data_IF_689776999443
#
_entry.id   IF_689776999443
#
_cell.length_a   1.000
_cell.length_b   1.000
_cell.length_c   1.000
_cell.angle_alpha   90.00
_cell.angle_beta   90.00
_cell.angle_gamma   90.00
#
_symmetry.space_group_name_H-M   'P 1'
#
loop_
_entity.id
_entity.type
_entity.pdbx_description
1 polymer ?
#
# COMPACT_ATOMS: atom_id res chain seq x y z
N UNK A 1 54.20 -31.02 17.63
CA UNK A 1 53.63 -29.26 17.56
C UNK A 1 52.54 -29.67 16.17
N UNK A 2 53.27 -30.23 15.17
CA UNK A 2 52.47 -30.10 13.76
C UNK A 2 50.63 -30.16 14.24
N UNK A 3 50.43 -31.41 14.73
CA UNK A 3 49.10 -31.59 14.70
C UNK A 3 48.10 -30.69 15.23
N UNK A 4 48.58 -29.50 16.05
CA UNK A 4 47.27 -28.83 16.34
C UNK A 4 47.40 -27.36 15.68
N UNK A 5 48.41 -27.20 14.89
CA UNK A 5 47.86 -26.50 13.93
C UNK A 5 46.98 -26.98 12.87
N UNK A 6 46.65 -27.99 12.10
CA UNK A 6 45.74 -28.71 11.59
C UNK A 6 44.37 -28.76 12.46
N UNK A 7 44.17 -28.82 13.67
CA UNK A 7 42.96 -28.53 14.30
C UNK A 7 42.22 -27.01 14.22
N UNK A 8 43.11 -26.30 14.96
CA UNK A 8 42.69 -24.86 14.44
C UNK A 8 42.61 -24.48 13.16
N UNK A 9 43.21 -24.38 12.43
CA UNK A 9 42.95 -24.22 10.79
C UNK A 9 41.50 -25.09 10.45
N UNK A 10 41.12 -25.86 10.75
CA UNK A 10 40.22 -26.95 10.70
C UNK A 10 38.49 -26.09 11.31
N UNK A 11 38.93 -25.68 12.49
CA UNK A 11 37.67 -25.12 13.43
C UNK A 11 37.56 -23.82 12.81
N UNK A 12 38.47 -22.87 12.36
CA UNK A 12 38.01 -21.93 11.58
C UNK A 12 37.57 -21.58 10.34
N UNK A 13 37.94 -22.91 9.23
CA UNK A 13 37.17 -22.99 8.11
C UNK A 13 35.50 -23.02 9.09
N UNK A 14 35.44 -24.40 9.71
CA UNK A 14 33.73 -24.75 10.07
C UNK A 14 33.14 -23.44 10.68
N UNK A 15 33.80 -22.32 11.68
CA UNK A 15 33.34 -21.24 12.19
C UNK A 15 32.97 -20.20 10.86
N UNK A 16 33.96 -20.01 9.94
CA UNK A 16 33.45 -19.57 8.72
C UNK A 16 32.28 -19.57 7.73
N UNK A 17 32.19 -20.97 7.73
CA UNK A 17 31.10 -21.45 7.07
C UNK A 17 29.87 -21.02 7.38
N UNK A 18 29.71 -21.80 8.83
CA UNK A 18 28.92 -21.67 9.68
C UNK A 18 28.07 -20.46 9.38
N UNK A 19 29.27 -18.70 9.77
CA UNK A 19 28.95 -17.68 9.47
C UNK A 19 28.37 -17.61 7.98
N UNK A 20 28.65 -17.70 7.18
CA UNK A 20 28.51 -17.97 5.91
C UNK A 20 27.05 -18.59 5.63
N UNK A 21 26.82 -19.88 6.09
CA UNK A 21 25.10 -20.38 6.39
C UNK A 21 24.14 -19.12 7.21
N UNK A 22 24.69 -18.91 7.70
CA UNK A 22 24.00 -18.55 8.82
C UNK A 22 23.42 -17.03 8.43
N UNK A 23 24.15 -16.45 7.81
CA UNK A 23 24.54 -15.22 7.29
C UNK A 23 23.58 -15.25 5.62
N UNK A 24 23.69 -16.43 5.00
CA UNK A 24 22.90 -16.69 3.76
C UNK A 24 21.50 -17.06 4.70
N UNK A 25 20.78 -17.60 5.83
CA UNK A 25 19.82 -17.67 6.67
C UNK A 25 19.18 -16.77 6.87
N UNK A 26 20.19 -15.86 7.55
CA UNK A 26 19.47 -14.54 7.83
C UNK A 26 19.47 -13.23 6.94
N UNK A 27 19.97 -13.43 5.80
CA UNK A 27 19.75 -12.41 4.83
C UNK A 27 18.58 -12.87 3.99
N UNK A 28 18.06 -14.10 3.93
CA UNK A 28 16.68 -14.63 3.39
C UNK A 28 16.21 -13.65 4.06
N UNK A 29 15.58 -12.40 4.11
CA UNK A 29 14.89 -10.72 4.27
C UNK A 29 13.91 -11.79 3.83
N UNK A 30 12.21 -11.67 3.92
CA UNK A 30 10.87 -11.99 3.37
C UNK A 30 10.74 -11.22 2.36
N UNK A 31 11.84 -10.86 1.30
CA UNK A 31 11.18 -10.57 -0.25
C UNK A 31 10.89 -11.31 -1.25
N UNK A 32 10.32 -12.58 -0.36
CA UNK A 32 9.75 -13.17 -1.43
C UNK A 32 8.70 -12.60 -2.16
N UNK A 33 8.30 -12.04 -3.13
CA UNK A 33 6.95 -11.65 -3.88
C UNK A 33 6.50 -13.05 -4.93
N UNK A 34 7.14 -14.00 -3.88
CA UNK A 34 6.41 -15.94 -4.67
C UNK A 34 5.22 -15.68 -3.76
N UNK A 35 3.52 -15.45 -3.83
CA UNK A 35 2.91 -15.67 -3.16
C UNK A 35 2.68 -17.52 -3.41
N UNK A 36 2.16 -17.32 -2.18
CA UNK A 36 2.10 -18.91 -2.33
C UNK A 36 0.72 -19.28 -2.85
N UNK A 37 0.84 -20.98 -3.42
CA UNK A 37 -0.58 -21.70 -4.03
C UNK A 37 -0.60 -22.85 -2.99
N UNK A 38 -2.09 -22.57 -2.66
CA UNK A 38 -2.30 -23.66 -1.54
C UNK A 38 -2.87 -24.85 -2.41
N UNK A 39 -2.87 -26.25 -1.49
CA UNK A 39 -3.46 -27.54 -2.15
C UNK A 39 -4.47 -27.79 -1.48
N UNK A 40 -5.96 -28.28 -1.68
CA UNK A 40 -6.40 -28.80 -0.93
C UNK A 40 -7.44 -29.70 -1.48
N UNK A 41 -8.26 -30.31 -0.93
CA UNK A 41 -9.56 -31.53 -1.37
C UNK A 41 -10.69 -31.33 -1.08
N UNK A 42 -11.02 -30.31 -0.61
CA UNK A 42 -11.89 -29.58 -0.46
C UNK A 42 -12.61 -28.12 -1.55
N UNK A 43 -13.81 -28.52 -2.18
CA UNK A 43 -14.54 -27.54 -2.97
C UNK A 43 -14.24 -25.85 -2.32
N UNK A 44 -14.83 -26.22 -0.92
CA UNK A 44 -15.19 -25.10 -0.45
C UNK A 44 -14.23 -24.22 0.11
N UNK A 45 -13.16 -24.62 -0.07
CA UNK A 45 -11.99 -24.16 0.31
C UNK A 45 -11.29 -23.20 -0.92
N UNK A 46 -11.76 -23.23 -2.20
CA UNK A 46 -11.56 -22.58 -3.62
C UNK A 46 -12.36 -21.37 -3.29
N UNK A 47 -13.66 -21.25 -2.87
CA UNK A 47 -14.79 -20.37 -2.60
C UNK A 47 -13.99 -19.68 -1.67
N UNK A 48 -13.68 -20.00 -0.69
CA UNK A 48 -12.93 -19.17 0.94
C UNK A 48 -11.92 -18.72 -0.18
N UNK A 49 -11.23 -19.22 -0.58
CA UNK A 49 -10.03 -18.67 -1.63
C UNK A 49 -10.36 -17.36 -2.25
N UNK A 50 -11.59 -17.50 -3.02
CA UNK A 50 -11.94 -16.50 -3.50
C UNK A 50 -12.55 -15.29 -2.98
N UNK A 51 -13.52 -15.55 -1.82
CA UNK A 51 -13.92 -14.52 -0.98
C UNK A 51 -12.75 -14.06 -0.54
N UNK A 52 -11.78 -14.33 0.14
CA UNK A 52 -10.69 -13.73 1.17
C UNK A 52 -9.97 -12.82 -0.55
N UNK A 53 -9.50 -13.45 -1.53
CA UNK A 53 -8.57 -12.63 -2.97
C UNK A 53 -9.66 -11.19 -2.70
N UNK A 54 -10.81 -11.83 -3.36
CA UNK A 54 -11.81 -10.60 -3.46
C UNK A 54 -13.06 -10.25 -2.53
N UNK A 55 -12.98 -8.98 -1.74
CA UNK A 55 -13.96 -8.77 -0.87
C UNK A 55 -14.81 -8.22 -1.27
N UNK A 56 -16.18 -8.30 -0.74
CA UNK A 56 -17.02 -8.19 -0.70
C UNK A 56 -18.13 -9.10 -2.45
N UNK A 57 -16.97 -9.92 -2.81
CA UNK A 57 -17.62 -11.03 -3.19
C UNK A 57 -19.17 -12.19 -3.08
N UNK A 58 -19.04 -12.14 -2.14
CA UNK A 58 -19.86 -13.12 -1.55
C UNK A 58 -21.46 -12.36 -1.80
N UNK A 59 -21.05 -11.42 -0.75
CA UNK A 59 -22.24 -10.28 -0.77
C UNK A 59 -23.18 -10.48 -2.40
N UNK A 60 -21.96 -9.79 -3.54
CA UNK A 60 -22.50 -9.70 -4.50
C UNK A 60 -22.87 -11.00 -5.13
N UNK A 61 -22.57 -12.09 -4.96
CA UNK A 61 -23.37 -13.29 -5.43
C UNK A 61 -24.47 -13.68 -4.88
N UNK A 62 -24.76 -13.39 -3.35
CA UNK A 62 -26.14 -13.34 -3.02
C UNK A 62 -27.12 -12.08 -3.80
N UNK A 63 -26.26 -11.26 -4.11
CA UNK A 63 -27.52 -10.37 -4.64
C UNK A 63 -27.49 -10.55 -6.29
N UNK A 64 -26.92 -11.60 -6.85
CA UNK A 64 -27.16 -12.23 -8.10
C UNK A 64 -26.19 -11.07 -9.13
N UNK A 65 -25.23 -10.76 -8.88
CA UNK A 65 -23.99 -9.21 -9.58
C UNK A 65 -23.47 -10.30 -10.29
N UNK A 66 -23.26 -11.37 -9.82
CA UNK A 66 -21.91 -12.16 -10.33
C UNK A 66 -22.42 -13.06 -11.38
N UNK A 67 -21.83 -12.76 -13.09
CA UNK A 67 -22.24 -13.40 -13.97
C UNK A 67 -21.45 -14.80 -14.07
N UNK A 68 -22.13 -15.93 -14.09
CA UNK A 68 -21.68 -17.82 -14.32
C UNK A 68 -21.09 -17.92 -15.98
N UNK A 69 -19.94 -17.61 -16.56
CA UNK A 69 -19.77 -17.88 -17.38
C UNK A 69 -19.39 -19.07 -17.90
N UNK A 70 -18.77 -20.08 -17.19
CA UNK A 70 -18.44 -21.63 -17.48
C UNK A 70 -18.13 -21.81 -19.28
N UNK A 71 -17.04 -20.84 -19.52
CA UNK A 71 -16.25 -20.89 -20.71
C UNK A 71 -14.85 -21.50 -20.61
N UNK A 72 -14.56 -22.49 -21.97
CA UNK A 72 -13.49 -23.28 -22.03
C UNK A 72 -12.75 -22.87 -23.24
N UNK A 73 -11.82 -22.48 -22.83
CA UNK A 73 -10.70 -22.26 -24.17
C UNK A 73 -9.72 -23.41 -24.29
N UNK A 74 -9.12 -23.75 -25.39
CA UNK A 74 -8.17 -24.59 -25.15
C UNK A 74 -6.69 -24.22 -25.68
N UNK A 75 -5.66 -24.55 -24.83
CA UNK A 75 -4.42 -23.82 -24.63
C UNK A 75 -3.90 -24.30 -25.70
N UNK A 76 -3.59 -23.53 -26.47
CA UNK A 76 -2.35 -24.26 -27.82
C UNK A 76 -3.17 -25.21 -28.27
N UNK A 77 -1.67 -25.66 -28.67
CA UNK A 77 -2.05 -27.62 -29.16
C UNK A 77 -1.67 -28.77 -27.69
N UNK A 78 -1.88 -27.77 -26.35
CA UNK A 78 -2.11 -28.61 -25.37
C UNK A 78 -2.99 -29.69 -25.20
N UNK A 79 -3.04 -30.54 -24.07
CA UNK A 79 -3.89 -31.05 -23.41
C UNK A 79 -5.31 -30.17 -22.64
N UNK A 80 -4.04 -29.46 -22.20
CA UNK A 80 -4.55 -27.91 -21.28
C UNK A 80 -5.80 -27.42 -21.77
N UNK A 81 -6.96 -26.79 -20.77
CA UNK A 81 -7.86 -25.96 -20.96
C UNK A 81 -7.90 -24.84 -19.85
N UNK A 82 -8.10 -23.20 -20.44
CA UNK A 82 -8.42 -21.78 -19.34
C UNK A 82 -9.90 -22.35 -19.92
N UNK A 83 -10.80 -22.17 -18.12
CA UNK A 83 -12.04 -22.31 -17.79
C UNK A 83 -12.25 -21.13 -17.22
N UNK A 84 -13.09 -19.95 -17.94
CA UNK A 84 -13.51 -19.15 -17.09
C UNK A 84 -14.54 -18.92 -16.73
N UNK A 85 -15.20 -19.38 -14.92
CA UNK A 85 -15.70 -19.69 -14.70
C UNK A 85 -16.75 -18.58 -14.07
N UNK A 86 -16.73 -17.29 -13.57
CA UNK A 86 -17.39 -16.58 -13.15
C UNK A 86 -16.85 -15.05 -13.18
N UNK A 87 -17.81 -13.99 -13.45
CA UNK A 87 -17.47 -12.68 -13.88
C UNK A 87 -17.93 -11.63 -12.87
N UNK A 88 -17.17 -10.93 -12.35
CA UNK A 88 -18.10 -9.19 -11.85
C UNK A 88 -17.36 -8.28 -11.89
N UNK A 89 -18.07 -7.26 -12.49
CA UNK A 89 -18.03 -5.70 -12.72
C UNK A 89 -17.96 -4.98 -11.05
N UNK A 90 -17.13 -4.46 -10.58
CA UNK A 90 -17.40 -3.77 -9.36
C UNK A 90 -17.91 -2.25 -9.37
N UNK A 91 -17.46 -1.95 -10.75
CA UNK A 91 -17.45 -0.47 -10.85
C UNK A 91 -16.11 0.23 -10.98
N UNK A 92 -15.06 -0.10 -10.06
CA UNK A 92 -13.80 0.14 -10.66
C UNK A 92 -13.24 -1.07 -11.40
N UNK A 93 -13.07 -2.34 -11.68
CA UNK A 93 -12.37 -3.69 -11.38
C UNK A 93 -13.55 -4.61 -12.19
N UNK A 94 -12.89 -5.42 -13.17
CA UNK A 94 -13.68 -6.79 -13.74
C UNK A 94 -12.86 -7.62 -12.89
N UNK A 95 -13.24 -8.29 -12.14
CA UNK A 95 -12.83 -9.80 -11.38
C UNK A 95 -13.43 -11.04 -12.63
N UNK A 96 -11.82 -11.83 -12.85
CA UNK A 96 -12.23 -12.87 -13.85
C UNK A 96 -11.79 -14.30 -13.26
N UNK A 97 -12.41 -14.64 -12.86
CA UNK A 97 -12.12 -15.96 -11.76
C UNK A 97 -12.15 -17.07 -13.05
N UNK A 98 -11.14 -17.81 -12.78
CA UNK A 98 -10.50 -19.09 -13.55
C UNK A 98 -10.04 -19.99 -13.27
N UNK A 99 -10.22 -21.42 -13.64
CA UNK A 99 -9.47 -22.33 -13.74
C UNK A 99 -8.29 -22.75 -15.02
N UNK A 100 -7.51 -23.83 -14.70
CA UNK A 100 -6.47 -24.48 -15.87
C UNK A 100 -6.57 -26.01 -15.55
N UNK A 101 -7.24 -26.57 -16.32
CA UNK A 101 -7.53 -28.39 -16.04
C UNK A 101 -6.55 -29.14 -17.27
N UNK A 102 -6.43 -29.98 -16.70
CA UNK A 102 -5.39 -31.06 -17.86
C UNK A 102 -3.96 -30.69 -18.12
N UNK A 103 -3.45 -30.01 -16.78
CA UNK A 103 -2.01 -29.60 -17.10
C UNK A 103 -1.69 -29.44 -15.43
N UNK A 104 -0.67 -30.07 -15.28
CA UNK A 104 0.49 -29.89 -14.23
C UNK A 104 1.54 -28.37 -13.73
N UNK A 105 0.30 -27.61 -13.89
CA UNK A 105 1.41 -26.45 -14.18
C UNK A 105 0.23 -25.42 -13.46
N UNK A 106 0.81 -24.43 -12.98
CA UNK A 106 0.05 -23.19 -12.52
C UNK A 106 -0.23 -22.11 -14.01
N UNK A 107 -1.46 -20.79 -14.44
CA UNK A 107 -0.62 -19.98 -15.19
C UNK A 107 -1.02 -18.25 -14.47
N UNK A 108 -1.09 -17.68 -15.00
CA UNK A 108 -1.08 -16.59 -14.90
C UNK A 108 -1.38 -15.66 -15.76
N UNK A 109 -3.18 -15.28 -15.27
CA UNK A 109 -3.55 -14.96 -16.58
C UNK A 109 -3.82 -13.46 -16.51
N UNK A 110 -3.76 -12.71 -17.56
CA UNK A 110 -3.32 -11.35 -18.25
C UNK A 110 -4.64 -10.93 -19.32
N UNK A 111 -4.46 -10.01 -19.85
CA UNK A 111 -5.19 -9.76 -21.35
C UNK A 111 -5.82 -8.29 -20.76
N UNK A 112 -6.65 -7.77 -22.09
CA UNK A 112 -7.24 -6.53 -22.09
C UNK A 112 -9.05 -6.55 -21.85
N UNK A 113 -9.24 -5.58 -21.56
CA UNK A 113 -11.01 -5.60 -21.81
C UNK A 113 -11.12 -4.38 -22.91
N UNK A 114 -12.54 -4.52 -24.09
CA UNK A 114 -12.51 -4.00 -25.08
C UNK A 114 -13.85 -3.20 -24.66
N UNK A 115 -14.32 -2.06 -24.78
CA UNK A 115 -15.82 -1.53 -24.84
C UNK A 115 -16.41 -2.31 -25.44
N UNK A 116 -17.72 -1.71 -25.46
CA UNK A 116 -18.68 -3.01 -26.22
C UNK A 116 -18.51 -1.97 -27.96
N UNK A 117 -18.39 -0.66 -28.04
CA UNK A 117 -18.32 -0.42 -29.58
C UNK A 117 -16.84 -0.73 -30.50
N UNK A 118 -16.01 -1.20 -29.60
CA UNK A 118 -15.14 -1.90 -30.61
C UNK A 118 -13.57 -0.61 -30.59
N UNK A 119 -14.20 1.05 -29.96
CA UNK A 119 -13.38 1.74 -30.24
C UNK A 119 -12.43 1.56 -28.90
N UNK A 120 -11.14 2.08 -29.84
CA UNK A 120 -10.06 2.43 -29.04
C UNK A 120 -9.71 3.01 -27.85
N UNK A 121 -10.81 3.43 -26.88
CA UNK A 121 -10.76 4.45 -26.17
C UNK A 121 -9.81 3.64 -24.95
N UNK A 122 -8.70 4.83 -25.17
CA UNK A 122 -7.78 5.02 -24.43
C UNK A 122 -6.57 3.41 -23.51
N UNK A 123 -5.55 3.72 -23.83
CA UNK A 123 -4.58 2.69 -23.41
C UNK A 123 -5.00 1.59 -22.49
N UNK A 124 -5.49 0.10 -23.63
CA UNK A 124 -5.39 -0.94 -23.44
C UNK A 124 -4.58 -0.81 -22.76
N UNK A 125 -4.23 -0.82 -21.81
CA UNK A 125 -3.20 -1.57 -20.66
C UNK A 125 -2.55 -2.94 -20.87
N UNK A 126 -2.08 -3.58 -21.55
CA UNK A 126 -1.67 -5.15 -21.34
C UNK A 126 -1.33 -5.29 -19.91
N UNK A 127 -2.14 -5.88 -19.51
CA UNK A 127 -2.38 -6.25 -18.40
C UNK A 127 -1.55 -7.99 -17.98
N UNK A 128 -0.40 -7.47 -17.32
CA UNK A 128 0.82 -9.06 -17.79
C UNK A 128 0.44 -9.55 -16.00
N UNK A 129 -0.85 -9.51 -15.64
CA UNK A 129 -1.70 -10.76 -14.85
C UNK A 129 -0.69 -10.78 -13.35
N UNK A 130 0.02 -9.88 -13.09
CA UNK A 130 1.38 -9.92 -11.93
C UNK A 130 0.61 -9.49 -10.74
N UNK A 131 -0.71 -9.04 -10.67
CA UNK A 131 -1.36 -8.67 -9.62
C UNK A 131 -2.63 -9.10 -9.14
N UNK A 132 -2.43 -10.75 -9.88
CA UNK A 132 -3.65 -11.61 -9.68
C UNK A 132 -3.16 -12.72 -8.37
N UNK A 133 -4.03 -12.59 -6.89
CA UNK A 133 -5.07 -11.54 -7.18
C UNK A 133 -4.31 -10.86 -6.56
N UNK A 134 -5.00 -9.72 -6.73
CA UNK A 134 -4.67 -8.07 -6.06
C UNK A 134 -4.25 -7.80 -4.27
N UNK A 135 -2.74 -7.72 -4.30
CA UNK A 135 -2.65 -7.17 -2.59
C UNK A 135 -2.71 -8.95 -1.69
N UNK A 136 -2.15 -10.42 -2.30
CA UNK A 136 -2.89 -10.93 -1.20
C UNK A 136 -1.29 -12.12 -1.77
N UNK A 137 -1.28 -12.64 -0.50
CA UNK A 137 -0.11 -13.37 -0.77
C UNK A 137 -0.41 -14.94 -1.09
N UNK A 138 -1.60 -15.18 -0.98
CA UNK A 138 -2.19 -16.45 -1.76
C UNK A 138 -2.38 -16.12 -3.50
N UNK A 139 -2.12 -16.48 -4.45
CA UNK A 139 -1.75 -16.60 -5.79
C UNK A 139 -2.94 -17.76 -6.54
N UNK A 140 -3.17 -18.49 -5.78
CA UNK A 140 -4.26 -18.99 -6.56
C UNK A 140 -4.36 -21.30 -5.44
N UNK A 141 -5.26 -21.70 -5.78
CA UNK A 141 -5.78 -22.71 -5.45
C UNK A 141 -5.92 -24.09 -6.11
N UNK A 142 -5.39 -25.49 -5.92
CA UNK A 142 -5.53 -26.56 -6.58
C UNK A 142 -6.31 -26.95 -5.56
N UNK A 143 -7.22 -27.67 -6.73
CA UNK A 143 -8.28 -28.72 -6.26
C UNK A 143 -8.77 -29.71 -7.46
N UNK A 144 -8.63 -30.79 -7.06
CA UNK A 144 -8.75 -32.08 -8.13
C UNK A 144 -7.69 -31.99 -9.43
N UNK A 145 -6.64 -31.63 -9.28
CA UNK A 145 -5.72 -31.39 -9.91
C UNK A 145 -5.85 -30.07 -11.25
N UNK A 146 -7.02 -29.54 -10.57
CA UNK A 146 -6.73 -27.96 -11.34
C UNK A 146 -6.85 -26.79 -10.46
N UNK A 147 -5.83 -25.90 -11.27
CA UNK A 147 -5.46 -24.78 -10.69
C UNK A 147 -6.78 -23.45 -10.83
N UNK A 148 -7.06 -23.33 -9.48
CA UNK A 148 -8.16 -21.92 -9.66
C UNK A 148 -7.48 -20.46 -9.24
N UNK A 149 -7.63 -19.34 -9.83
CA UNK A 149 -7.42 -17.86 -9.64
C UNK A 149 -8.25 -17.07 -9.83
N UNK A 150 -8.02 -15.59 -9.79
CA UNK A 150 -8.75 -14.55 -9.98
C UNK A 150 -7.86 -13.15 -10.59
N UNK A 151 -8.15 -13.01 -11.09
CA UNK A 151 -7.44 -11.60 -11.56
C UNK A 151 -8.64 -10.49 -11.76
N UNK A 152 -7.91 -9.14 -11.67
CA UNK A 152 -8.62 -8.03 -11.55
C UNK A 152 -8.05 -7.04 -12.73
N UNK A 153 -9.14 -7.15 -13.80
CA UNK A 153 -8.45 -6.13 -15.31
C UNK A 153 -9.22 -4.89 -14.68
N UNK A 154 -8.41 -3.26 -14.63
CA UNK A 154 -8.97 -2.11 -14.70
C UNK A 154 -9.74 -2.02 -16.03
N UNK A 155 -11.44 -1.59 -15.16
CA UNK A 155 -12.00 -1.40 -16.25
C UNK A 155 -12.08 -0.03 -17.32
N UNK A 156 -12.24 -0.26 -19.24
CA UNK A 156 -12.16 1.12 -19.73
C UNK A 156 -13.23 2.23 -19.14
N UNK A 157 -12.95 3.14 -18.72
CA UNK A 157 -13.59 4.37 -19.26
C UNK A 157 -14.66 4.29 -19.73
N UNK A 158 -15.56 5.08 -20.30
CA UNK A 158 -16.52 5.12 -21.53
C UNK A 158 -15.54 6.35 -22.43
N UNK A 159 -15.92 7.04 -23.83
CA UNK A 159 -15.68 7.38 -24.31
C UNK A 159 -15.02 8.96 -23.78
N UNK A 160 -15.78 9.62 -23.30
CA UNK A 160 -15.69 10.32 -22.23
C UNK A 160 -14.52 10.92 -21.34
N UNK A 161 -14.37 9.49 -20.80
CA UNK A 161 -13.35 9.26 -19.60
C UNK A 161 -14.30 9.12 -17.84
N UNK A 162 -15.87 9.14 -18.09
CA UNK A 162 -16.73 8.89 -17.11
C UNK A 162 -16.54 7.46 -16.96
N UNK A 163 -17.67 7.21 -15.77
CA UNK A 163 -17.96 6.06 -14.83
C UNK A 163 -18.91 5.67 -15.96
N UNK A 164 -19.45 4.36 -16.25
CA UNK A 164 -20.76 3.34 -16.90
C UNK A 164 -21.31 3.32 -15.88
N UNK A 165 -22.55 3.55 -16.33
CA UNK A 165 -23.77 3.81 -15.48
C UNK A 165 -24.24 2.35 -15.24
N UNK A 166 -24.56 1.47 -16.53
CA UNK A 166 -24.63 -0.04 -16.69
C UNK A 166 -24.01 -0.37 -17.58
N UNK A 167 -22.92 -1.66 -17.72
CA UNK A 167 -22.94 -2.05 -18.91
C UNK A 167 -22.89 -3.80 -18.25
N UNK A 168 -23.65 -4.64 -19.47
CA UNK A 168 -24.40 -5.96 -19.50
C UNK A 168 -23.36 -6.95 -20.57
N UNK A 169 -22.04 -6.53 -21.27
CA UNK A 169 -21.52 -7.33 -22.00
C UNK A 169 -20.24 -6.87 -22.26
N UNK A 170 -18.70 -7.22 -22.04
CA UNK A 170 -17.54 -6.67 -21.91
C UNK A 170 -16.74 -7.72 -23.33
N UNK A 171 -15.96 -7.08 -24.42
CA UNK A 171 -15.39 -8.32 -24.68
C UNK A 171 -13.60 -8.11 -24.49
N UNK A 172 -13.25 -9.55 -23.65
CA UNK A 172 -12.29 -9.97 -22.94
C UNK A 172 -11.09 -10.32 -24.25
N UNK A 173 -9.88 -10.39 -23.90
CA UNK A 173 -8.88 -10.67 -24.66
C UNK A 173 -7.67 -11.45 -23.77
N UNK A 174 -8.15 -13.00 -23.69
CA UNK A 174 -7.13 -13.33 -22.57
C UNK A 174 -5.84 -13.62 -23.28
N UNK A 175 -4.64 -13.58 -22.47
CA UNK A 175 -3.36 -14.16 -22.57
C UNK A 175 -2.90 -14.58 -21.22
N UNK A 176 -2.37 -16.04 -21.39
CA UNK A 176 -2.06 -16.69 -20.26
C UNK A 176 -0.64 -17.32 -20.54
N UNK A 177 0.00 -17.10 -19.46
CA UNK A 177 1.89 -17.42 -18.86
C UNK A 177 1.37 -18.86 -18.05
N UNK A 178 2.13 -20.30 -18.64
CA UNK A 178 1.84 -21.15 -18.18
C UNK A 178 3.53 -21.25 -17.33
N UNK A 179 3.32 -21.67 -15.78
CA UNK A 179 4.58 -21.89 -15.08
C UNK A 179 4.37 -23.38 -14.27
N UNK A 180 5.66 -23.62 -13.73
CA UNK A 180 5.50 -24.99 -13.19
C UNK A 180 5.50 -24.67 -11.69
N UNK A 181 4.91 -25.36 -11.22
CA UNK A 181 4.62 -25.29 -9.27
C UNK A 181 6.10 -24.43 -8.48
N UNK A 182 6.54 -24.71 -8.37
CA UNK A 182 8.28 -24.46 -8.07
C UNK A 182 9.06 -23.44 -8.63
N UNK A 183 8.46 -22.31 -9.39
CA UNK A 183 8.86 -20.98 -10.23
C UNK A 183 8.28 -19.90 -9.26
N UNK A 184 8.80 -18.68 -8.88
CA UNK A 184 7.95 -17.96 -8.55
C UNK A 184 7.02 -17.26 -9.56
N UNK A 185 5.86 -16.52 -8.56
CA UNK A 185 4.79 -15.77 -9.53
C UNK A 185 5.48 -14.62 -10.25
N UNK A 186 6.06 -14.84 -11.09
CA UNK A 186 6.58 -13.69 -12.11
C UNK A 186 6.79 -13.61 -13.36
N UNK A 187 6.49 -12.62 -13.92
CA UNK A 187 6.28 -13.25 -15.78
C UNK A 187 7.95 -12.58 -16.19
N UNK A 188 8.49 -13.75 -16.60
CA UNK A 188 9.87 -13.46 -17.18
C UNK A 188 9.48 -13.55 -19.03
N UNK A 189 10.09 -12.94 -19.18
CA UNK A 189 10.34 -12.79 -21.38
C UNK A 189 10.68 -14.27 -21.54
N UNK A 190 11.11 -15.19 -21.05
CA UNK A 190 11.16 -16.51 -21.67
C UNK A 190 9.61 -17.65 -21.42
N UNK A 191 9.20 -17.05 -20.66
CA UNK A 191 7.90 -17.81 -20.21
C UNK A 191 7.29 -18.37 -21.45
N UNK A 192 6.51 -18.96 -21.47
CA UNK A 192 5.35 -19.64 -22.41
C UNK A 192 3.82 -19.05 -22.46
N UNK A 193 3.66 -18.20 -23.35
CA UNK A 193 2.64 -17.16 -22.90
C UNK A 193 1.72 -18.09 -24.26
N UNK A 194 0.08 -18.23 -24.02
CA UNK A 194 -0.67 -18.40 -24.94
C UNK A 194 -1.70 -17.06 -25.50
N UNK A 195 -2.04 -16.72 -26.42
CA UNK A 195 -3.09 -16.03 -26.69
C UNK A 195 -3.95 -16.18 -27.05
N UNK A 196 -5.52 -15.97 -26.64
CA UNK A 196 -6.77 -16.35 -27.07
C UNK A 196 -7.67 -15.40 -27.91
N UNK A 197 -8.73 -15.65 -29.07
CA UNK A 197 -9.47 -15.45 -29.51
C UNK A 197 -10.61 -14.37 -28.60
N UNK A 198 -10.47 -13.03 -28.72
CA UNK A 198 -11.31 -12.11 -27.88
C UNK A 198 -12.95 -12.93 -27.57
N UNK A 199 -13.16 -13.06 -26.44
CA UNK A 199 -14.56 -13.99 -25.61
C UNK A 199 -15.48 -12.01 -25.72
N UNK A 200 -16.81 -12.46 -25.69
CA UNK A 200 -17.92 -12.08 -25.29
C UNK A 200 -18.01 -12.58 -23.61
N UNK A 201 -18.26 -11.79 -22.88
CA UNK A 201 -18.62 -11.87 -21.67
C UNK A 201 -19.85 -11.07 -21.21
N UNK A 202 -20.93 -11.91 -20.39
CA UNK A 202 -21.78 -11.43 -19.94
C UNK A 202 -21.93 -10.53 -18.69
N UNK A 203 -22.17 -9.60 -18.12
CA UNK A 203 -21.97 -8.52 -17.03
C UNK A 203 -23.04 -8.47 -16.39
N UNK A 204 -23.72 -8.11 -15.34
CA UNK A 204 -24.73 -7.38 -14.89
C UNK A 204 -24.12 -6.41 -13.76
N UNK A 205 -23.79 -5.17 -14.44
CA UNK A 205 -23.69 -4.45 -13.10
C UNK A 205 -24.65 -2.74 -13.98
N UNK A 206 -25.20 -2.55 -13.20
CA UNK A 206 -25.78 -1.46 -13.00
C UNK A 206 -25.61 -0.48 -11.03
N UNK A 207 -25.09 0.57 -11.48
CA UNK A 207 -24.53 1.82 -10.76
C UNK A 207 -25.59 1.38 -9.60
N UNK A 208 -26.51 1.61 -9.95
CA UNK A 208 -27.91 1.67 -8.71
C UNK A 208 -27.66 0.76 -7.53
N UNK A 209 -27.48 -0.40 -8.08
CA UNK A 209 -27.53 -1.47 -7.16
C UNK A 209 -26.35 -1.58 -6.31
N UNK A 210 -25.44 -1.10 -6.44
CA UNK A 210 -23.97 -0.79 -5.98
C UNK A 210 -24.19 0.34 -4.94
N UNK A 211 -25.72 0.83 -4.19
CA UNK A 211 -25.19 1.67 -3.26
C UNK A 211 -25.12 1.12 -2.03
N UNK A 212 -24.36 1.88 -1.82
CA UNK A 212 -23.87 1.74 0.00
C UNK A 212 -25.18 1.61 1.15
N UNK A 213 -24.93 0.52 2.13
CA UNK A 213 -25.81 0.75 3.50
C UNK A 213 -25.24 1.43 4.30
N UNK A 214 -25.80 2.95 4.37
CA UNK A 214 -25.44 3.82 5.82
C UNK A 214 -25.62 3.45 6.65
N UNK A 215 -25.04 3.78 7.84
CA UNK A 215 -25.51 3.26 9.11
C UNK A 215 -24.76 4.44 10.09
N UNK A 216 -25.65 5.43 10.57
CA UNK A 216 -25.04 6.76 11.79
C UNK A 216 -24.92 6.37 12.66
N UNK A 217 -23.54 6.56 13.48
CA UNK A 217 -22.77 5.81 14.73
C UNK A 217 -22.70 7.54 15.76
N UNK A 218 -22.30 7.24 16.96
CA UNK A 218 -21.84 8.15 17.37
C UNK A 218 -20.79 8.10 18.53
N UNK A 219 -19.96 7.02 18.15
CA UNK A 219 -18.47 6.53 19.30
C UNK A 219 -17.52 7.82 19.16
N UNK A 220 -16.48 8.06 20.36
CA UNK A 220 -15.56 8.87 20.21
C UNK A 220 -14.50 8.85 21.07
N UNK A 221 -13.29 8.73 20.80
CA UNK A 221 -12.17 8.67 21.65
C UNK A 221 -11.50 10.18 21.86
N UNK A 222 -11.06 9.98 23.40
CA UNK A 222 -10.14 11.29 23.73
C UNK A 222 -8.96 10.90 23.36
N UNK A 223 -8.05 11.58 22.63
CA UNK A 223 -6.50 11.61 22.47
C UNK A 223 -6.02 13.35 23.03
N UNK A 224 -4.89 12.61 23.32
CA UNK A 224 -3.89 13.85 23.18
C UNK A 224 -3.92 15.41 23.12
N UNK A 225 -4.35 15.34 21.24
CA UNK A 225 -4.78 16.62 20.93
C UNK A 225 -5.94 16.86 20.35
N UNK A 226 -6.97 16.29 21.10
CA UNK A 226 -8.46 17.07 20.93
C UNK A 226 -8.88 15.47 20.82
N UNK A 227 -10.19 15.56 19.99
CA UNK A 227 -11.67 14.33 20.03
C UNK A 227 -11.40 13.79 18.55
N UNK A 228 -11.14 12.15 18.55
CA UNK A 228 -11.52 11.41 17.15
C UNK A 228 -12.90 10.85 17.05
N UNK A 229 -13.69 11.18 16.59
CA UNK A 229 -15.42 11.44 16.64
C UNK A 229 -15.63 10.75 15.30
N UNK A 230 -16.42 9.57 15.23
CA UNK A 230 -17.06 8.48 14.26
C UNK A 230 -18.10 8.94 14.16
N UNK A 231 -18.69 8.96 13.27
CA UNK A 231 -20.01 9.37 13.30
C UNK A 231 -20.95 8.43 12.03
N UNK A 232 -19.97 8.30 10.90
CA UNK A 232 -21.13 7.07 9.99
C UNK A 232 -19.91 6.11 9.47
N UNK A 233 -20.73 4.91 8.99
CA UNK A 233 -20.32 3.74 8.45
C UNK A 233 -20.74 3.54 7.25
N UNK A 234 -19.79 3.17 6.30
CA UNK A 234 -20.29 3.07 4.93
C UNK A 234 -20.22 1.48 4.21
N UNK A 235 -21.36 0.47 4.29
CA UNK A 235 -21.09 -0.95 3.82
C UNK A 235 -21.28 -0.72 2.45
N UNK A 236 -20.21 -0.05 1.20
CA UNK A 236 -20.40 -0.35 0.08
C UNK A 236 -20.17 -1.79 -0.34
N UNK A 237 -20.28 -2.58 -1.87
CA UNK A 237 -20.53 -3.96 -2.00
C UNK A 237 -18.55 -4.33 -2.77
N UNK A 238 -17.76 -2.83 -2.44
CA UNK A 238 -16.33 -3.05 -3.19
C UNK A 238 -15.94 -2.39 -1.85
N UNK A 239 -15.83 -1.26 -1.32
CA UNK A 239 -15.19 -1.00 -0.29
C UNK A 239 -16.66 -0.25 0.85
N UNK A 240 -15.85 -0.34 2.02
CA UNK A 240 -16.61 -0.03 3.41
C UNK A 240 -15.99 1.36 3.75
N UNK A 241 -16.37 2.87 4.04
CA UNK A 241 -15.80 3.59 3.85
C UNK A 241 -16.27 3.96 5.77
N UNK A 242 -15.58 4.51 6.14
CA UNK A 242 -15.12 5.13 7.86
C UNK A 242 -15.29 6.39 8.16
N UNK A 243 -16.19 7.00 8.84
CA UNK A 243 -16.48 8.44 8.52
C UNK A 243 -16.44 9.09 10.07
N UNK A 244 -15.12 10.42 10.09
CA UNK A 244 -14.82 10.63 11.18
C UNK A 244 -14.83 11.76 10.83
N UNK A 245 -14.61 12.78 12.64
CA UNK A 245 -14.52 13.79 12.59
C UNK A 245 -13.55 14.47 13.58
N UNK A 246 -12.32 15.24 13.18
CA UNK A 246 -11.57 15.53 14.41
C UNK A 246 -11.24 17.12 14.58
N UNK A 247 -11.06 17.78 15.97
CA UNK A 247 -10.97 18.93 16.21
C UNK A 247 -9.80 19.83 16.12
N UNK A 248 -8.81 18.56 15.88
CA UNK A 248 -7.44 19.19 15.98
C UNK A 248 -7.32 20.20 14.64
N UNK A 249 -6.21 21.37 14.65
CA UNK A 249 -6.03 22.10 13.94
C UNK A 249 -5.29 21.11 12.15
N UNK A 250 -4.21 19.94 13.27
CA UNK A 250 -3.37 18.95 12.24
C UNK A 250 -4.28 18.83 11.08
N UNK A 251 -3.73 18.21 10.07
CA UNK A 251 -4.65 17.36 9.41
C UNK A 251 -4.21 15.80 9.34
N UNK A 252 -5.26 15.04 9.41
CA UNK A 252 -5.43 13.57 9.63
C UNK A 252 -4.91 13.14 7.91
N UNK A 253 -3.85 12.71 7.65
CA UNK A 253 -3.87 11.85 7.01
C UNK A 253 -3.95 10.57 6.20
N UNK A 254 -3.73 10.29 7.68
CA UNK A 254 -3.81 7.97 7.65
C UNK A 254 -4.41 7.86 8.99
N UNK A 255 -5.00 6.32 8.75
CA UNK A 255 -5.55 5.71 10.27
C UNK A 255 -4.89 4.18 9.69
N UNK A 256 -4.60 3.76 10.80
CA UNK A 256 -4.11 1.99 11.29
C UNK A 256 -5.36 1.68 12.00
N UNK A 257 -5.79 0.47 11.71
CA UNK A 257 -6.89 -0.28 12.81
C UNK A 257 -7.16 -1.34 11.98
N UNK A 258 -7.54 -2.63 13.53
CA UNK A 258 -7.99 -3.38 12.78
C UNK A 258 -9.44 -3.36 13.50
N UNK A 259 -10.53 -3.99 12.08
CA UNK A 259 -11.63 -4.01 12.39
C UNK A 259 -12.15 -5.56 12.26
N UNK A 260 -13.05 -5.86 12.78
CA UNK A 260 -13.73 -6.88 12.97
C UNK A 260 -14.97 -7.00 13.41
N UNK A 261 -15.53 -8.06 12.49
CA UNK A 261 -16.97 -8.05 12.88
C UNK A 261 -17.94 -9.28 13.60
N UNK A 262 -19.11 -9.19 13.72
CA UNK A 262 -19.91 -10.58 14.27
C UNK A 262 -19.81 -11.75 13.37
N UNK A 263 -19.22 -11.55 12.32
CA UNK A 263 -19.51 -12.50 10.70
C UNK A 263 -17.98 -13.10 11.33
N UNK A 264 -17.31 -12.98 11.81
CA UNK A 264 -15.73 -13.65 11.90
C UNK A 264 -14.91 -13.03 10.95
N UNK A 265 -15.34 -12.07 10.39
CA UNK A 265 -14.69 -11.07 9.35
C UNK A 265 -13.79 -10.40 9.64
N UNK A 266 -12.33 -10.11 9.40
CA UNK A 266 -11.49 -9.14 10.02
C UNK A 266 -10.51 -8.33 9.11
N UNK A 267 -10.64 -7.17 9.22
CA UNK A 267 -9.98 -6.28 7.98
C UNK A 267 -8.86 -5.31 8.88
N UNK A 268 -7.63 -5.60 8.27
CA UNK A 268 -6.51 -4.37 9.09
C UNK A 268 -6.42 -3.59 7.72
N UNK A 269 -6.80 -2.21 8.27
CA UNK A 269 -6.36 -1.20 7.80
C UNK A 269 -5.44 -0.11 7.96
N UNK A 270 -4.78 0.02 6.88
CA UNK A 270 -3.32 1.37 6.79
C UNK A 270 -3.99 2.07 5.44
N UNK A 271 -4.79 3.13 5.66
CA UNK A 271 -5.36 3.60 4.77
C UNK A 271 -5.02 5.02 4.95
N UNK A 272 -4.79 5.65 3.55
CA UNK A 272 -4.88 7.31 3.52
C UNK A 272 -6.40 8.00 3.63
N UNK A 273 -6.85 8.98 4.36
CA UNK A 273 -7.32 9.47 4.92
C UNK A 273 -8.27 11.10 3.81
N UNK A 274 -9.51 11.34 3.40
CA UNK A 274 -9.55 11.70 2.50
C UNK A 274 -11.09 13.00 2.95
N UNK A 275 -10.44 13.91 3.21
CA UNK A 275 -11.00 15.01 3.53
C UNK A 275 -12.82 15.15 2.28
N UNK A 276 -13.87 15.76 3.53
CA UNK A 276 -14.81 15.62 3.37
C UNK A 276 -15.93 17.20 2.98
N UNK A 277 -15.23 18.08 3.79
CA UNK A 277 -15.24 19.23 4.37
C UNK A 277 -14.31 19.58 5.28
N UNK A 278 -13.80 21.51 5.10
CA UNK A 278 -12.72 21.90 6.02
C UNK A 278 -13.56 22.69 6.70
N UNK A 279 -12.40 22.64 7.93
CA UNK A 279 -12.70 22.95 9.33
C UNK A 279 -14.07 22.96 9.89
N UNK A 280 -14.20 22.43 10.44
CA UNK A 280 -13.63 21.17 11.52
C UNK A 280 -13.63 20.35 10.45
N UNK A 281 -12.61 19.58 10.43
CA UNK A 281 -12.16 18.53 9.16
C UNK A 281 -13.25 17.07 9.30
N UNK A 282 -13.96 16.70 8.58
CA UNK A 282 -14.78 16.05 8.61
C UNK A 282 -13.70 14.95 7.21
N UNK A 283 -13.81 13.81 7.62
CA UNK A 283 -13.02 12.64 6.90
C UNK A 283 -13.67 11.62 6.63
N UNK A 284 -13.30 10.81 5.46
CA UNK A 284 -13.75 9.39 5.12
C UNK A 284 -11.89 8.60 5.45
N UNK A 285 -12.05 7.65 5.64
CA UNK A 285 -10.98 6.17 5.16
C UNK A 285 -11.61 4.65 4.66
N UNK A 286 -11.09 4.73 3.74
CA UNK A 286 -11.92 3.65 2.85
C UNK A 286 -10.82 2.33 2.86
N UNK A 287 -11.87 0.95 3.38
CA UNK A 287 -10.98 -0.31 3.06
C UNK A 287 -11.86 -1.34 2.62
N UNK A 288 -10.93 -2.38 2.33
CA UNK A 288 -12.10 -3.52 1.76
C UNK A 288 -13.30 -4.02 2.10
N UNK A 289 -14.17 -4.10 1.39
CA UNK A 289 -15.72 -4.70 1.53
C UNK A 289 -15.69 -6.00 2.48
N UNK A 290 -16.97 -6.22 3.32
CA UNK A 290 -17.07 -7.23 3.95
C UNK A 290 -17.84 -8.79 2.97
N UNK A 291 -17.73 -9.82 3.45
CA UNK A 291 -18.51 -10.60 2.68
C UNK A 291 -19.41 -11.24 3.07
N UNK A 292 -20.47 -10.33 4.14
CA UNK A 292 -21.61 -10.13 4.72
C UNK A 292 -21.49 -8.42 5.58
N UNK A 293 -23.14 -8.41 5.64
CA UNK A 293 -23.13 -7.23 6.83
C UNK A 293 -23.00 -7.58 8.04
N UNK A 294 -22.42 -6.86 8.46
CA UNK A 294 -22.33 -7.08 9.99
C UNK A 294 -23.01 -6.45 11.04
N UNK A 295 -23.83 -7.07 11.98
CA UNK A 295 -24.52 -6.38 12.92
C UNK A 295 -23.93 -5.92 13.58
N UNK A 296 -23.14 -5.79 13.64
CA UNK A 296 -21.74 -4.92 14.94
C UNK A 296 -20.53 -5.06 14.25
N UNK A 297 -19.58 -3.77 14.37
CA UNK A 297 -18.03 -3.63 13.82
C UNK A 297 -17.57 -3.77 15.26
N UNK A 298 -15.95 -4.19 15.27
CA UNK A 298 -15.44 -4.00 16.21
C UNK A 298 -14.21 -3.11 15.92
N UNK A 299 -13.84 -2.01 16.06
CA UNK A 299 -12.70 -1.10 15.81
C UNK A 299 -11.47 -0.61 16.46
N UNK A 300 -10.70 -1.44 16.48
CA UNK A 300 -9.29 -1.40 17.20
C UNK A 300 -8.37 0.05 16.62
N UNK A 301 -8.32 1.12 17.06
CA UNK A 301 -7.33 2.28 16.59
C UNK A 301 -6.41 1.94 16.74
N UNK A 302 -4.87 1.77 16.23
CA UNK A 302 -3.57 1.84 16.13
C UNK A 302 -2.84 3.08 16.20
N UNK A 303 -3.26 3.78 15.40
CA UNK A 303 -2.40 4.70 15.13
C UNK A 303 -3.35 5.69 14.51
N UNK A 304 -3.32 7.01 14.58
CA UNK A 304 -3.84 8.51 13.59
C UNK A 304 -2.71 8.93 13.28
N UNK A 305 -2.32 9.13 12.06
CA UNK A 305 -1.28 9.94 11.30
C UNK A 305 -2.01 11.18 10.28
N UNK A 306 -0.89 12.20 10.88
CA UNK A 306 -1.21 13.45 11.12
C UNK A 306 0.01 14.40 11.01
N UNK A 307 0.08 15.51 9.86
CA UNK A 307 0.18 16.49 9.36
C UNK A 307 0.56 17.51 10.47
N UNK A 308 1.40 17.93 11.33
CA UNK A 308 1.74 19.45 11.98
C UNK A 308 1.87 20.51 11.43
N UNK A 309 1.19 21.83 11.86
CA UNK A 309 1.75 23.37 11.55
C UNK A 309 3.15 23.14 11.84
N UNK A 310 3.31 22.32 12.94
CA UNK A 310 5.12 22.51 13.71
C UNK A 310 6.05 22.29 12.88
N UNK A 311 7.17 23.34 12.69
CA UNK A 311 8.43 22.40 12.48
C UNK A 311 9.96 22.60 13.36
N UNK A 312 10.90 22.41 12.80
CA UNK A 312 11.97 22.31 13.76
C UNK A 312 13.19 23.42 12.57
N UNK A 313 13.96 24.05 13.41
CA UNK A 313 14.77 24.85 12.70
C UNK A 313 16.41 24.84 13.55
N UNK A 314 17.50 24.73 12.61
CA UNK A 314 18.84 24.54 13.04
C UNK A 314 19.94 25.27 12.15
N UNK A 315 21.22 25.68 12.33
CA UNK A 315 21.91 26.07 11.75
C UNK A 315 23.08 25.16 11.42
N UNK A 316 23.77 25.01 10.20
CA UNK A 316 25.12 24.04 9.98
C UNK A 316 25.88 25.07 9.42
N UNK A 317 27.22 24.91 10.46
CA UNK A 317 28.65 25.51 9.83
C UNK A 317 29.29 24.48 8.56
N UNK A 318 29.34 24.94 7.63
CA UNK A 318 29.72 24.51 6.07
C UNK A 318 31.44 24.15 6.77
N UNK A 319 32.06 24.87 7.12
CA UNK A 319 33.78 25.24 7.17
C UNK A 319 34.11 24.76 8.18
N UNK A 320 33.60 24.08 9.01
CA UNK A 320 34.30 22.92 9.97
C UNK A 320 34.14 21.49 9.57
N UNK A 321 34.24 21.71 8.13
CA UNK A 321 33.58 20.24 7.50
C UNK A 321 34.59 19.64 6.61
N UNK A 322 35.38 18.29 7.06
CA UNK A 322 36.48 17.74 6.46
C UNK A 322 35.59 17.30 5.26
N UNK A 323 36.34 17.19 3.63
CA UNK A 323 35.66 16.52 2.47
C UNK A 323 36.10 14.85 2.87
N UNK A 324 35.02 14.32 2.38
CA UNK A 324 34.71 12.98 2.63
C UNK A 324 34.64 11.95 3.33
N UNK A 325 34.68 12.93 4.50
CA UNK A 325 34.32 12.35 6.10
C UNK A 325 33.35 12.68 6.74
N UNK A 326 32.90 11.43 7.13
CA UNK A 326 31.38 12.22 7.88
C UNK A 326 32.04 12.45 9.95
N UNK A 327 31.00 13.48 10.03
CA UNK A 327 31.25 14.30 11.67
C UNK A 327 29.73 13.99 12.26
N UNK A 328 29.64 13.50 13.23
CA UNK A 328 28.77 13.02 14.39
C UNK A 328 28.85 14.28 15.27
N UNK A 329 27.36 15.07 15.47
CA UNK A 329 26.89 15.51 15.87
C UNK A 329 26.50 15.45 17.61
N UNK A 330 25.39 14.58 17.11
CA UNK A 330 24.71 13.82 18.48
C UNK A 330 23.85 15.35 18.91
N UNK A 331 23.52 16.28 18.55
CA UNK A 331 23.10 17.92 19.01
C UNK A 331 21.23 17.64 18.85
N UNK A 332 20.88 17.83 19.67
CA UNK A 332 19.18 17.84 20.42
C UNK A 332 19.22 19.01 19.25
N UNK A 333 18.15 19.25 18.09
CA UNK A 333 17.41 20.38 17.76
C UNK A 333 16.60 20.81 18.94
N UNK A 334 15.70 20.17 18.75
CA UNK A 334 14.10 20.35 19.26
C UNK A 334 13.58 19.29 19.81
N UNK A 335 12.30 19.09 20.57
CA UNK A 335 11.59 18.57 21.37
C UNK A 335 10.55 18.88 20.60
N UNK A 336 9.86 17.56 20.01
CA UNK A 336 8.31 18.05 19.37
C UNK A 336 7.51 16.44 19.38
N UNK A 337 6.19 16.81 20.07
CA UNK A 337 5.40 15.89 19.96
C UNK A 337 6.15 14.69 20.68
N UNK A 338 6.45 14.63 21.96
CA UNK A 338 7.07 13.52 22.81
C UNK A 338 8.68 13.16 21.87
N UNK A 339 9.22 13.83 21.13
CA UNK A 339 9.91 12.93 20.08
C UNK A 339 11.47 14.25 20.25
N UNK A 340 12.15 14.03 20.81
CA UNK A 340 13.41 14.10 20.68
C UNK A 340 14.50 14.03 19.33
N UNK A 341 14.30 15.50 18.44
CA UNK A 341 15.48 15.45 17.11
C UNK A 341 16.78 15.98 17.37
N UNK A 342 17.35 14.98 17.17
CA UNK A 342 19.19 14.76 16.87
C UNK A 342 19.39 15.39 15.69
N UNK A 343 20.67 16.35 15.49
CA UNK A 343 21.31 16.41 14.53
C UNK A 343 22.98 14.96 14.47
N UNK A 344 22.22 14.03 13.51
CA UNK A 344 22.74 13.03 13.79
C UNK A 344 24.40 13.03 13.15
N UNK A 345 24.42 13.16 12.28
CA UNK A 345 25.80 13.14 11.44
C UNK A 345 25.31 14.48 10.21
N UNK A 346 26.95 14.68 9.73
CA UNK A 346 26.72 15.71 8.53
C UNK A 346 28.01 14.87 7.28
N UNK A 347 27.36 14.68 6.32
CA UNK A 347 28.40 13.91 5.38
C UNK A 347 28.82 14.87 3.93
N UNK A 348 29.87 15.62 4.04
CA UNK A 348 30.30 16.18 3.21
C UNK A 348 31.13 15.58 1.87
N UNK A 349 30.73 15.17 0.86
CA UNK A 349 31.49 14.41 -0.35
C UNK A 349 31.60 15.68 -1.66
N UNK A 350 31.65 15.36 -2.79
CA UNK A 350 31.89 15.89 -3.96
C UNK A 350 31.10 16.24 -4.72
N UNK A 351 30.05 15.92 -4.32
CA UNK A 351 28.29 16.22 -4.95
C UNK A 351 27.63 17.29 -4.01
N UNK A 352 27.74 17.26 -2.90
CA UNK A 352 27.49 18.46 -1.60
C UNK A 352 27.27 17.58 -0.28
N UNK A 353 26.53 18.09 0.55
CA UNK A 353 26.15 17.86 1.97
C UNK A 353 25.00 17.07 2.03
N UNK A 354 25.27 15.52 2.50
CA UNK A 354 24.10 14.84 3.01
C UNK A 354 24.12 15.29 4.54
N UNK A 355 22.89 15.23 5.42
CA UNK A 355 22.26 15.62 6.90
C UNK A 355 21.53 14.86 6.92
N UNK A 356 21.81 14.25 8.11
CA UNK A 356 21.00 13.04 9.09
C UNK A 356 20.65 13.50 9.99
N UNK A 357 19.76 12.99 10.34
CA UNK A 357 19.05 13.41 11.69
C UNK A 357 18.10 11.92 11.86
N UNK A 358 18.04 12.15 13.35
CA UNK A 358 17.50 11.21 14.34
C UNK A 358 16.64 11.25 15.08
N UNK A 359 15.57 10.28 15.68
CA UNK A 359 14.40 10.84 16.46
C UNK A 359 14.46 9.55 17.19
N UNK A 360 14.43 10.37 18.39
CA UNK A 360 14.29 9.13 19.76
C UNK A 360 12.89 9.88 20.54
N UNK A 361 12.17 8.97 21.07
CA UNK A 361 11.25 9.31 22.05
C UNK A 361 11.50 9.72 23.14
N UNK A 362 11.20 11.00 24.44
CA UNK A 362 11.48 11.48 25.00
C UNK A 362 10.69 11.00 26.24
N UNK A 363 11.57 9.93 26.48
CA UNK A 363 10.61 8.74 27.40
C UNK A 363 9.51 7.31 27.16
N UNK A 364 9.07 6.79 28.39
CA UNK A 364 7.70 6.34 28.10
C UNK A 364 6.81 7.09 28.77
N UNK A 365 5.71 6.86 27.32
CA UNK A 365 4.48 6.87 27.59
C UNK A 365 3.49 6.30 27.56
N UNK A 366 2.24 6.34 27.97
CA UNK A 366 1.26 5.48 28.36
C UNK A 366 -0.12 6.00 26.75
N UNK A 367 -0.61 4.83 26.47
CA UNK A 367 -1.46 5.71 25.27
C UNK A 367 -2.72 6.03 25.79
N UNK A 368 -3.23 7.01 24.91
CA UNK A 368 -3.05 7.29 23.55
C UNK A 368 -1.63 8.53 24.27
N UNK A 369 -0.84 8.43 23.20
CA UNK A 369 0.77 9.73 22.90
C UNK A 369 1.15 10.19 21.50
N UNK A 370 1.44 11.31 21.11
CA UNK A 370 1.79 11.36 19.93
C UNK A 370 3.47 11.18 19.79
N UNK A 371 3.85 10.98 18.85
CA UNK A 371 5.20 10.98 18.19
C UNK A 371 5.37 10.78 16.68
N UNK A 372 6.64 12.08 16.45
CA UNK A 372 7.04 12.26 15.36
C UNK A 372 7.43 11.13 14.58
N UNK A 373 7.00 10.79 13.41
CA UNK A 373 6.64 9.69 12.47
C UNK A 373 7.25 10.58 11.01
N UNK A 374 9.11 10.03 10.79
CA UNK A 374 9.27 10.15 9.45
C UNK A 374 8.52 9.86 8.20
N UNK A 375 7.93 8.92 8.01
CA UNK A 375 7.25 8.67 7.01
C UNK A 375 6.03 9.81 6.38
N UNK A 376 6.24 9.53 5.22
CA UNK A 376 5.77 10.59 3.79
C UNK A 376 4.00 9.59 4.08
N UNK A 377 3.28 10.24 3.51
CA UNK A 377 2.06 9.80 2.97
C UNK A 377 2.46 8.75 1.78
N UNK A 378 2.03 7.56 1.39
CA UNK A 378 2.50 6.37 0.58
C UNK A 378 2.48 6.55 -0.83
N UNK A 379 1.85 7.81 -1.03
CA UNK A 379 1.65 8.21 -2.39
C UNK A 379 1.83 9.58 -2.13
N UNK A 380 2.67 10.44 -3.12
CA UNK A 380 2.85 11.76 -2.90
C UNK A 380 1.38 12.25 -4.44
N UNK A 381 1.25 10.90 -5.14
CA UNK A 381 0.61 11.20 -6.44
C UNK A 381 -0.52 11.55 -5.60
N UNK A 382 -1.35 10.40 -4.48
CA UNK A 382 -2.98 10.95 -3.83
C UNK A 382 -2.54 12.53 -2.80
N UNK A 383 -1.68 12.56 -2.77
CA UNK A 383 -1.42 13.90 -1.82
C UNK A 383 -1.57 15.24 -2.73
N UNK A 384 -1.43 15.06 -3.80
CA UNK A 384 -1.26 15.85 -5.28
C UNK A 384 -3.05 15.90 -5.76
N UNK A 385 -3.46 14.96 -6.09
CA UNK A 385 -4.31 15.08 -6.30
C UNK A 385 -4.97 15.26 -5.18
N UNK A 386 -5.70 15.09 -4.06
CA UNK A 386 -6.15 15.37 -2.69
C UNK A 386 -6.24 17.25 -3.01
N UNK A 387 -4.91 17.86 -3.03
CA UNK A 387 -4.57 19.27 -3.17
C UNK A 387 -5.39 19.51 -4.50
N UNK A 388 -4.92 18.51 -5.43
CA UNK A 388 -5.26 19.51 -6.86
C UNK A 388 -7.26 18.93 -7.01
N UNK A 389 -8.02 18.37 -6.16
CA UNK A 389 -9.50 17.94 -6.67
C UNK A 389 -9.89 19.54 -5.76
N UNK A 390 -9.18 19.53 -4.33
CA UNK A 390 -10.14 20.49 -3.23
C UNK A 390 -9.73 22.40 -3.69
N UNK A 391 -8.69 22.15 -4.29
CA UNK A 391 -8.23 23.60 -4.64
C UNK A 391 -7.65 24.26 -3.23
N UNK A 392 -7.20 23.15 -2.13
CA UNK A 392 -6.48 23.46 -0.73
C UNK A 392 -5.24 23.13 -1.28
N UNK A 393 -4.08 24.17 -0.74
CA UNK A 393 -2.68 23.94 -0.72
C UNK A 393 -2.36 22.76 0.76
N UNK A 394 -3.30 21.57 0.68
CA UNK A 394 -2.68 20.48 1.63
C UNK A 394 -0.67 20.56 2.12
N UNK A 395 -0.49 21.35 3.39
CA UNK A 395 0.65 21.23 3.79
C UNK A 395 1.76 20.09 3.26
N UNK A 396 2.54 19.68 2.56
CA UNK A 396 3.38 18.60 2.31
C UNK A 396 4.32 18.63 3.31
N UNK A 397 4.48 17.02 3.89
CA UNK A 397 4.98 17.22 5.15
C UNK A 397 6.16 16.71 5.18
N UNK A 398 6.81 17.07 6.37
CA UNK A 398 8.71 17.03 6.03
C UNK A 398 9.25 17.94 5.38
N UNK A 399 8.74 19.01 4.85
CA UNK A 399 9.38 19.94 4.18
C UNK A 399 10.72 20.75 4.26
N UNK A 400 11.41 20.78 3.66
CA UNK A 400 12.87 21.02 4.01
C UNK A 400 13.02 22.18 2.99
N UNK A 401 13.00 23.48 3.64
CA UNK A 401 13.80 24.91 3.46
C UNK A 401 15.13 25.13 3.80
N UNK A 402 15.79 25.19 2.65
CA UNK A 402 17.43 25.53 3.19
C UNK A 402 17.91 27.23 2.76
N UNK A 403 18.23 27.74 3.56
CA UNK A 403 18.58 29.18 3.18
C UNK A 403 19.95 29.43 3.89
N UNK A 404 20.85 30.33 3.07
CA UNK A 404 22.26 30.56 3.17
C UNK A 404 22.55 31.89 3.51
N UNK A 405 23.67 32.24 3.96
CA UNK A 405 24.02 33.11 4.13
C UNK A 405 23.80 34.34 3.79
N UNK A 406 23.53 34.65 2.65
CA UNK A 406 23.05 35.97 1.77
C UNK A 406 21.69 35.99 1.72
N UNK A 407 21.00 34.85 2.54
CA UNK A 407 19.39 34.35 2.55
C UNK A 407 18.46 34.31 1.19
N UNK A 408 19.22 33.61 0.63
CA UNK A 408 18.63 33.14 -1.02
C UNK A 408 18.39 31.42 -0.33
N UNK A 409 17.11 31.29 -0.66
CA UNK A 409 16.67 30.04 -0.60
C UNK A 409 16.84 29.46 -1.83
N UNK A 410 17.20 27.90 -1.27
CA UNK A 410 17.34 26.35 -2.20
C UNK A 410 16.44 26.12 -3.04
N UNK A 411 16.54 26.54 -4.00
CA UNK A 411 15.33 26.01 -5.09
C UNK A 411 15.88 24.21 -5.82
N UNK A 412 14.87 24.04 -6.39
CA UNK A 412 14.60 22.41 -6.86
C UNK A 412 15.75 22.87 -7.79
N UNK A 413 16.62 21.26 -7.48
CA UNK A 413 18.02 20.94 -7.71
C UNK A 413 18.91 21.61 -6.92
N UNK A 414 18.81 22.29 -5.87
CA UNK A 414 19.94 23.12 -4.98
C UNK A 414 19.75 21.70 -4.00
N UNK A 415 18.89 21.13 -3.69
CA UNK A 415 18.80 20.03 -2.90
C UNK A 415 18.27 19.42 -3.58
N UNK A 416 19.02 17.99 -3.44
CA UNK A 416 18.52 16.64 -3.76
C UNK A 416 17.70 15.55 -3.20
N UNK A 417 18.12 14.31 -3.22
CA UNK A 417 17.22 13.60 -2.61
C UNK A 417 17.55 13.41 -1.46
N UNK A 418 15.75 13.38 -0.44
CA UNK A 418 15.30 13.20 0.43
C UNK A 418 14.96 11.89 1.05
N UNK A 419 15.45 11.18 2.48
CA UNK A 419 14.75 10.02 2.28
C UNK A 419 14.36 9.82 3.77
N UNK A 420 13.83 8.79 4.25
CA UNK A 420 13.03 8.17 5.41
C UNK A 420 14.36 7.28 5.47
N UNK A 421 14.37 7.10 7.36
CA UNK A 421 14.95 5.67 7.18
C UNK A 421 14.14 5.53 8.20
N UNK A 422 14.42 4.38 9.53
CA UNK A 422 13.03 3.96 10.48
C UNK A 422 13.81 5.08 11.54
N UNK A 423 14.81 5.39 11.58
CA UNK A 423 15.46 6.32 12.76
C UNK A 423 14.84 8.21 12.90
N UNK A 424 14.58 8.36 11.40
CA UNK A 424 14.52 9.93 11.14
C UNK A 424 14.44 10.25 9.57
N UNK A 425 15.32 11.37 9.59
CA UNK A 425 15.16 11.57 7.79
C UNK A 425 16.62 12.46 7.35
N UNK A 426 16.67 11.93 6.09
CA UNK A 426 18.07 12.91 5.89
C UNK A 426 17.65 13.65 4.75
N UNK A 427 18.36 14.69 4.49
CA UNK A 427 18.41 15.47 3.05
C UNK A 427 19.79 15.47 2.50
N UNK A 428 19.83 16.14 1.10
CA UNK A 428 20.97 16.24 0.32
C UNK A 428 20.91 17.69 -0.30
N UNK A 429 21.93 18.50 0.29
CA UNK A 429 22.11 19.83 -0.21
C UNK A 429 23.38 20.03 -1.56
N UNK A 430 23.32 20.47 -2.53
CA UNK A 430 24.23 20.42 -3.85
C UNK A 430 25.63 21.25 -3.23
N UNK A 431 26.42 20.74 -3.84
CA UNK A 431 27.87 21.43 -3.58
C UNK A 431 27.90 22.85 -4.24
N UNK A 432 27.33 23.30 -5.32
CA UNK A 432 27.01 24.92 -5.67
C UNK A 432 26.56 25.85 -5.04
N UNK A 433 25.21 24.74 -3.91
CA UNK A 433 24.87 26.36 -3.17
C UNK A 433 25.70 26.11 -2.09
N UNK A 434 26.36 24.92 -1.36
CA UNK A 434 27.26 24.82 -0.35
C UNK A 434 28.33 25.83 -0.52
N UNK A 435 28.95 25.85 -1.53
CA UNK A 435 30.83 26.58 -1.58
C UNK A 435 30.54 27.96 -1.84
N UNK A 436 28.90 28.66 -1.31
CA UNK A 436 29.03 29.92 -1.74
C UNK A 436 28.27 30.48 0.21
N UNK A 437 28.30 28.92 0.79
CA UNK A 437 28.03 30.00 2.27
C UNK A 437 28.74 29.09 3.06
N UNK A 438 28.77 30.04 4.32
CA UNK A 438 29.57 29.36 5.48
C UNK A 438 28.77 29.08 6.68
N UNK A 439 27.70 29.39 6.51
CA UNK A 439 26.01 28.37 7.51
C UNK A 439 24.85 28.53 6.64
N UNK A 440 24.47 27.61 6.92
CA UNK A 440 23.17 26.98 6.25
C UNK A 440 22.47 27.08 7.59
N UNK A 441 21.05 28.07 6.71
CA UNK A 441 19.76 27.53 7.90
C UNK A 441 19.16 26.64 7.02
N UNK A 442 18.60 25.69 8.19
CA UNK A 442 17.68 24.61 7.41
C UNK A 442 16.80 24.87 8.47
N UNK A 443 15.60 24.72 7.72
CA UNK A 443 13.94 24.60 8.45
C UNK A 443 13.45 23.27 7.73
N UNK A 444 12.63 22.58 8.65
CA UNK A 444 11.61 21.84 8.21
C UNK A 444 10.15 22.16 8.81
N UNK A 445 9.51 22.09 7.58
CA UNK A 445 8.35 22.67 7.85
C UNK A 445 6.92 21.06 7.65
N UNK A 446 6.04 21.35 8.41
CA UNK A 446 5.14 20.63 8.28
C UNK A 446 5.35 19.03 8.59
N UNK A 447 5.94 19.04 10.45
CA UNK A 447 6.21 17.74 10.79
C UNK A 447 5.46 16.33 10.80
N UNK A 448 5.21 15.48 10.13
CA UNK A 448 4.14 14.28 10.69
C UNK A 448 4.95 13.55 11.74
N UNK A 449 3.68 13.37 12.39
CA UNK A 449 3.79 12.67 13.69
C UNK A 449 2.21 11.56 13.34
N UNK A 450 2.35 10.72 14.63
CA UNK A 450 1.43 9.84 14.19
C UNK A 450 0.48 9.95 16.05
N UNK A 451 -0.32 9.59 16.74
CA UNK A 451 -0.97 9.38 17.77
C UNK A 451 -0.96 7.44 17.88
N UNK A 452 -0.45 7.18 18.72
CA UNK A 452 -0.36 6.00 18.74
C UNK A 452 -1.70 5.54 19.93
N UNK A 453 -3.09 5.06 19.69
CA UNK A 453 -3.77 4.99 20.16
C UNK A 453 -4.22 3.55 21.22
N UNK A 454 -4.36 2.76 20.81
CA UNK A 454 -4.56 1.37 21.24
C UNK A 454 -6.13 1.69 21.97
N UNK A 455 -7.22 1.79 21.48
CA UNK A 455 -8.63 2.01 21.82
C UNK A 455 -9.19 0.98 20.93
N UNK A 456 -10.51 0.66 21.43
CA UNK A 456 -11.36 -0.49 21.16
C UNK A 456 -12.86 0.01 20.99
N UNK A 457 -13.11 0.00 20.12
CA UNK A 457 -14.76 0.72 19.89
C UNK A 457 -15.54 -0.16 19.18
N UNK A 458 -16.94 -0.70 19.73
CA UNK A 458 -17.94 -1.09 19.82
C UNK A 458 -18.53 -0.67 18.98
N UNK A 459 -19.52 -0.39 17.09
CA UNK A 459 -20.39 -0.13 17.27
C UNK A 459 -21.53 -1.24 16.80
N UNK A 460 -22.70 -0.86 17.10
CA UNK A 460 -23.93 -2.19 17.09
C UNK A 460 -24.69 -1.15 15.73
N UNK A 461 -25.14 -2.16 14.82
CA UNK A 461 -26.52 -1.35 13.98
C UNK A 461 -27.52 -2.13 14.35
N UNK A 462 -27.85 -2.68 14.86
CA UNK A 462 -29.25 -4.02 15.11
C UNK A 462 -29.44 -3.91 16.26
#
# INVERSE_FOLDING_TARGET
MRIRVGRLVLTIFLVVVLIFLGYKFLWRKDTYLGGQIIRTNDISEVRYFYYHAVPGLKRAQDMGLVSMINKSLPIGDTSGKLNIDMIWYDGNNVFIFYNIEGLNRYGILGGDILPQDGSAGQKTTQFRGCLSPPGQKTRGIIYDDKFYSVIAVPYPLDDAGEDVEQLSEITYRPYLTLKEYNRPFVIDDEDEGYSFEPVRLQVDYDKEKYKAEVVKVEEQIDLEEGIFKIYQMEFGLTENRLYFLSNTEDIIYGIKALISTDRNETRQIDASTHIVSEYPYHYYASFPAFNELPGSVNISIEQIKLVSGEGVDFTIDTFDLDKDKEKSFDELIATVKNTNVYLDSIVKDERGLGVYMRYEMDGRFEKPYSRLQPEVPTSMDQWEYQSGIQGSSLPCPNMFKVVNDTGVVAKTGDFGDRGIDKEGMYMFISRDYIDSSHNIKVSIENMSYCIEVDQEIKLDFY
#
